data_IF_028972147338
#
_entry.id   IF_028972147338
#
_cell.length_a   1.000
_cell.length_b   1.000
_cell.length_c   1.000
_cell.angle_alpha   90.00
_cell.angle_beta   90.00
_cell.angle_gamma   90.00
#
_symmetry.space_group_name_H-M   'P 1'
#
loop_
_entity.id
_entity.type
_entity.pdbx_description
1 polymer ?
#
# COMPACT_ATOMS: atom_id res chain seq x y z
N UNK A 1 46.17 -67.84 4.23
CA UNK A 1 46.01 -66.68 3.90
C UNK A 1 44.92 -65.97 4.19
N UNK A 2 44.73 -65.14 5.17
CA UNK A 2 43.35 -64.62 5.89
C UNK A 2 42.62 -63.70 4.75
N UNK A 3 41.02 -64.05 4.52
CA UNK A 3 40.53 -63.09 3.70
C UNK A 3 40.09 -61.61 3.95
N UNK A 4 39.73 -60.67 2.87
CA UNK A 4 40.20 -59.79 3.22
C UNK A 4 38.56 -59.33 4.14
N UNK A 5 39.17 -58.44 5.18
CA UNK A 5 37.82 -57.99 6.27
C UNK A 5 36.95 -57.01 5.50
N UNK A 6 35.48 -57.18 5.49
CA UNK A 6 35.14 -56.13 4.46
C UNK A 6 34.49 -55.43 5.83
N UNK A 7 34.82 -53.76 5.98
CA UNK A 7 34.14 -53.48 6.85
C UNK A 7 32.76 -53.40 6.85
N UNK A 8 32.18 -53.75 7.17
CA UNK A 8 30.96 -53.87 8.07
C UNK A 8 30.34 -52.59 8.16
N UNK A 9 30.27 -51.47 7.60
CA UNK A 9 29.64 -49.89 8.22
C UNK A 9 28.17 -50.63 9.25
N UNK A 10 28.53 -49.88 10.22
CA UNK A 10 26.74 -50.45 10.85
C UNK A 10 25.60 -49.63 10.49
N UNK A 11 24.66 -50.71 10.38
CA UNK A 11 23.46 -50.19 9.57
C UNK A 11 22.72 -49.00 10.62
N UNK A 12 23.01 -48.86 12.21
CA UNK A 12 22.49 -47.34 12.59
C UNK A 12 23.22 -46.25 11.53
N UNK A 13 24.30 -46.12 11.26
CA UNK A 13 25.19 -44.78 10.74
C UNK A 13 24.55 -44.70 9.44
N UNK A 14 24.05 -45.91 8.93
CA UNK A 14 23.61 -45.65 7.69
C UNK A 14 22.32 -45.04 7.47
N UNK A 15 21.53 -45.46 8.16
CA UNK A 15 20.23 -44.68 8.48
C UNK A 15 20.19 -43.57 9.44
N UNK A 16 20.66 -43.27 9.88
CA UNK A 16 21.39 -41.63 10.27
C UNK A 16 21.81 -41.00 8.91
N UNK A 17 22.88 -41.10 7.90
CA UNK A 17 23.42 -40.75 7.01
C UNK A 17 22.25 -40.75 6.08
N UNK A 18 21.41 -41.44 5.40
CA UNK A 18 20.08 -41.49 4.79
C UNK A 18 18.75 -40.20 5.61
N UNK A 19 18.83 -40.14 6.29
CA UNK A 19 17.92 -38.93 7.28
C UNK A 19 18.55 -37.80 7.02
N UNK A 20 19.74 -38.05 7.02
CA UNK A 20 20.83 -36.10 7.00
C UNK A 20 20.73 -35.75 5.41
N UNK A 21 20.91 -36.87 4.38
CA UNK A 21 20.74 -36.46 3.21
C UNK A 21 19.20 -35.90 2.80
N UNK A 22 18.51 -36.55 3.06
CA UNK A 22 17.13 -36.35 2.86
C UNK A 22 16.69 -34.96 3.23
N UNK A 23 16.96 -34.72 4.41
CA UNK A 23 17.09 -33.08 5.09
C UNK A 23 17.72 -32.42 4.44
N UNK A 24 19.19 -32.49 4.02
CA UNK A 24 19.76 -31.53 3.07
C UNK A 24 19.11 -31.30 1.82
N UNK A 25 18.48 -32.36 1.07
CA UNK A 25 17.68 -32.33 -0.19
C UNK A 25 16.49 -31.45 0.37
N UNK A 26 15.59 -32.00 1.23
CA UNK A 26 14.68 -30.60 1.77
C UNK A 26 15.12 -29.12 1.49
N UNK A 27 15.79 -28.83 2.38
CA UNK A 27 16.74 -27.81 2.46
C UNK A 27 17.07 -26.95 1.40
N UNK A 28 17.81 -28.05 0.32
CA UNK A 28 17.87 -27.21 -1.21
C UNK A 28 16.65 -27.33 -1.36
N UNK A 29 15.50 -27.86 -1.68
CA UNK A 29 14.62 -27.68 -2.68
C UNK A 29 13.73 -26.62 -1.98
N UNK A 30 13.88 -26.72 -0.23
CA UNK A 30 12.95 -25.13 0.28
C UNK A 30 13.70 -24.27 0.23
N UNK A 31 14.91 -24.15 -0.15
CA UNK A 31 15.90 -22.96 0.21
C UNK A 31 15.08 -21.52 -0.84
N UNK A 32 15.94 -20.50 -0.06
CA UNK A 32 15.36 -19.07 -0.83
C UNK A 32 15.92 -18.82 -1.90
N UNK A 33 16.64 -19.76 -2.92
CA UNK A 33 17.62 -19.29 -4.14
C UNK A 33 16.32 -20.42 -5.46
N UNK A 34 15.11 -21.16 -5.28
CA UNK A 34 14.43 -21.74 -6.07
C UNK A 34 15.27 -22.24 -6.86
N UNK A 35 16.09 -23.53 -6.93
CA UNK A 35 17.03 -24.09 -7.71
C UNK A 35 16.19 -23.73 -9.35
N UNK A 36 16.99 -24.03 -10.46
CA UNK A 36 16.37 -24.34 -11.61
C UNK A 36 16.04 -25.59 -12.13
N UNK A 37 14.96 -25.60 -13.54
CA UNK A 37 14.35 -26.92 -13.36
C UNK A 37 15.53 -27.86 -14.21
N UNK A 38 16.35 -27.35 -14.69
CA UNK A 38 17.69 -28.29 -14.61
C UNK A 38 18.67 -28.80 -13.89
N UNK A 39 18.20 -27.93 -12.26
CA UNK A 39 19.16 -28.11 -11.62
C UNK A 39 18.48 -29.57 -10.35
N UNK A 40 17.03 -29.05 -10.57
CA UNK A 40 15.86 -29.70 -9.59
C UNK A 40 16.11 -31.05 -10.90
N UNK A 41 16.29 -31.34 -12.15
CA UNK A 41 15.90 -32.89 -12.90
C UNK A 41 17.20 -33.69 -12.90
N UNK A 42 18.43 -32.45 -12.49
CA UNK A 42 19.76 -33.23 -12.64
C UNK A 42 19.44 -33.69 -11.15
N UNK A 43 19.38 -33.07 -10.24
CA UNK A 43 19.42 -33.71 -8.63
C UNK A 43 18.28 -35.02 -8.76
N UNK A 44 17.12 -35.12 -9.72
CA UNK A 44 15.90 -36.18 -9.30
C UNK A 44 17.00 -37.50 -10.38
N UNK A 45 17.44 -36.78 -11.26
CA UNK A 45 18.20 -38.41 -12.14
C UNK A 45 19.28 -39.34 -11.41
N UNK A 46 20.06 -38.08 -10.65
CA UNK A 46 21.58 -38.83 -10.11
C UNK A 46 20.91 -39.60 -8.36
N UNK A 47 19.67 -38.81 -8.20
CA UNK A 47 19.14 -39.53 -6.25
C UNK A 47 18.02 -40.79 -7.06
N UNK A 48 17.32 -40.63 -8.11
CA UNK A 48 15.91 -41.63 -8.33
C UNK A 48 16.18 -43.08 -8.35
N UNK A 49 17.50 -43.54 -8.63
CA UNK A 49 17.77 -44.77 -8.48
C UNK A 49 18.28 -45.22 -6.81
N UNK A 50 19.01 -44.35 -6.61
CA UNK A 50 19.82 -44.70 -5.10
C UNK A 50 19.41 -44.32 -3.88
N UNK A 51 18.13 -43.37 -3.36
CA UNK A 51 17.72 -43.28 -2.42
C UNK A 51 16.19 -43.55 -2.56
N UNK A 52 15.73 -44.43 -0.76
CA UNK A 52 14.77 -45.16 -0.56
C UNK A 52 13.36 -44.29 -0.55
N UNK A 53 12.37 -45.67 -0.83
CA UNK A 53 10.92 -44.93 -1.35
C UNK A 53 10.47 -43.76 -0.54
N UNK A 54 10.53 -43.78 0.78
CA UNK A 54 10.17 -43.00 1.77
C UNK A 54 10.49 -41.08 1.02
N UNK A 55 11.50 -41.01 0.74
CA UNK A 55 12.40 -39.92 0.04
C UNK A 55 11.89 -39.73 -1.42
N UNK A 56 11.88 -40.70 -2.26
CA UNK A 56 11.07 -40.60 -3.66
C UNK A 56 9.66 -40.31 -3.56
N UNK A 57 8.91 -40.96 -3.00
CA UNK A 57 7.48 -40.07 -2.39
C UNK A 57 7.79 -38.53 -1.70
N UNK A 58 8.15 -38.49 -1.22
CA UNK A 58 8.54 -36.63 -0.72
C UNK A 58 9.07 -35.63 -2.18
N UNK A 59 9.85 -36.37 -3.20
CA UNK A 59 10.16 -35.65 -3.94
C UNK A 59 9.13 -35.04 -5.32
N UNK A 60 8.29 -36.59 -5.33
CA UNK A 60 7.18 -36.77 -6.54
C UNK A 60 5.75 -35.72 -5.67
N UNK A 61 5.98 -35.37 -4.25
CA UNK A 61 5.18 -34.54 -3.40
C UNK A 61 5.46 -33.10 -3.70
N UNK A 62 6.36 -33.13 -4.52
CA UNK A 62 7.52 -31.58 -5.31
C UNK A 62 8.09 -31.82 -6.36
N UNK A 63 7.25 -32.40 -7.61
CA UNK A 63 7.89 -32.99 -8.67
C UNK A 63 8.50 -31.61 -9.57
N UNK A 64 9.49 -32.09 -10.16
CA UNK A 64 10.26 -31.03 -10.78
C UNK A 64 9.30 -29.89 -11.49
N UNK A 65 9.38 -29.19 -11.83
CA UNK A 65 8.44 -28.33 -12.77
C UNK A 65 8.01 -28.90 -14.32
N UNK A 66 7.18 -29.54 -14.80
CA UNK A 66 7.27 -29.82 -15.91
C UNK A 66 7.19 -29.49 -17.22
N UNK A 67 8.68 -29.96 -18.06
CA UNK A 67 8.85 -29.21 -19.28
C UNK A 67 7.61 -30.23 -20.17
N UNK A 68 6.43 -29.41 -20.76
CA UNK A 68 5.59 -29.62 -21.36
C UNK A 68 6.03 -29.21 -22.66
N UNK A 69 7.54 -30.11 -23.27
CA UNK A 69 8.17 -29.63 -24.94
C UNK A 69 8.15 -28.19 -24.67
N UNK A 70 7.70 -27.76 -26.44
CA UNK A 70 7.21 -25.92 -26.31
C UNK A 70 6.75 -25.03 -25.54
N UNK A 71 6.59 -24.99 -24.85
CA UNK A 71 4.93 -24.89 -23.85
C UNK A 71 5.97 -24.69 -22.48
N UNK A 72 6.10 -23.05 -22.67
CA UNK A 72 6.77 -22.16 -21.21
C UNK A 72 5.76 -22.01 -20.44
N UNK A 73 5.60 -22.30 -19.54
CA UNK A 73 4.30 -21.84 -18.41
C UNK A 73 4.68 -20.47 -17.89
N UNK A 74 5.96 -19.81 -17.79
CA UNK A 74 6.21 -18.48 -17.75
C UNK A 74 5.24 -17.60 -18.70
N UNK A 75 5.65 -18.15 -20.07
CA UNK A 75 5.00 -17.70 -21.23
C UNK A 75 3.66 -17.03 -21.03
N UNK A 76 3.38 -18.89 -21.24
CA UNK A 76 1.63 -18.68 -20.92
C UNK A 76 1.14 -17.88 -19.79
N UNK A 77 1.75 -18.00 -18.48
CA UNK A 77 1.24 -16.94 -17.54
C UNK A 77 1.18 -15.36 -18.06
N UNK A 78 2.05 -14.75 -18.72
CA UNK A 78 1.55 -13.80 -18.99
C UNK A 78 0.93 -13.33 -20.33
N UNK A 79 0.69 -14.21 -20.87
CA UNK A 79 -0.46 -14.55 -21.74
C UNK A 79 -2.04 -14.68 -21.17
N UNK A 80 -2.16 -15.25 -20.41
CA UNK A 80 -3.27 -15.49 -19.13
C UNK A 80 -3.71 -14.29 -18.59
N UNK A 81 -2.14 -13.30 -18.02
CA UNK A 81 -2.59 -11.96 -17.68
C UNK A 81 -3.36 -10.86 -18.55
N UNK A 82 -2.02 -10.80 -19.91
CA UNK A 82 -2.84 -10.43 -21.04
C UNK A 82 -4.24 -10.34 -21.25
N UNK A 83 -4.93 -11.97 -21.45
CA UNK A 83 -6.31 -12.52 -21.84
C UNK A 83 -7.24 -12.30 -20.34
N UNK A 84 -7.04 -11.62 -19.23
CA UNK A 84 -7.78 -11.50 -17.97
C UNK A 84 -8.51 -12.68 -17.91
N UNK A 85 -7.93 -14.23 -18.19
CA UNK A 85 -8.24 -15.36 -17.57
C UNK A 85 -7.86 -16.15 -16.30
N UNK A 86 -8.28 -15.33 -15.27
CA UNK A 86 -8.45 -15.79 -14.17
C UNK A 86 -7.68 -17.15 -13.90
N UNK A 87 -9.20 -18.28 -14.23
CA UNK A 87 -8.97 -19.43 -14.34
C UNK A 87 -7.27 -20.20 -14.59
N UNK A 88 -7.15 -19.71 -15.83
CA UNK A 88 -5.79 -20.11 -16.34
C UNK A 88 -4.48 -19.40 -15.74
N UNK A 89 -4.52 -18.57 -15.43
CA UNK A 89 -3.75 -17.69 -13.86
C UNK A 89 -3.97 -18.59 -13.34
N UNK A 90 -5.05 -19.16 -12.16
CA UNK A 90 -5.07 -20.06 -11.20
C UNK A 90 -4.38 -21.38 -11.57
N UNK A 91 -4.47 -22.06 -12.60
CA UNK A 91 -4.13 -23.25 -12.93
C UNK A 91 -2.67 -23.63 -13.34
N UNK A 92 -2.14 -22.31 -14.29
CA UNK A 92 -0.69 -21.97 -14.48
C UNK A 92 0.76 -21.81 -12.97
N UNK A 93 -0.56 -20.87 -12.22
CA UNK A 93 0.64 -20.96 -10.74
C UNK A 93 0.41 -22.64 -9.67
N UNK A 94 -0.77 -23.57 -10.13
CA UNK A 94 -0.85 -24.65 -9.86
C UNK A 94 0.21 -25.88 -9.94
N UNK A 95 0.20 -25.26 -11.73
CA UNK A 95 1.29 -25.97 -12.08
C UNK A 95 2.98 -25.86 -12.19
N UNK A 96 2.70 -24.91 -11.05
CA UNK A 96 4.39 -24.13 -10.41
C UNK A 96 4.77 -23.28 -11.58
N UNK A 97 4.16 -22.28 -12.60
CA UNK A 97 4.59 -20.83 -13.38
C UNK A 97 5.25 -19.99 -12.41
N UNK A 98 6.35 -19.65 -12.81
CA UNK A 98 7.44 -18.45 -11.98
C UNK A 98 6.16 -17.49 -12.14
N UNK A 99 5.83 -16.89 -10.93
CA UNK A 99 5.43 -15.66 -10.98
C UNK A 99 6.61 -14.02 -11.22
N UNK A 100 7.81 -14.49 -10.82
CA UNK A 100 8.55 -13.54 -10.80
C UNK A 100 9.32 -13.96 -12.19
N UNK A 101 9.30 -14.53 -12.90
CA UNK A 101 9.99 -14.22 -14.20
C UNK A 101 9.59 -13.18 -15.02
N UNK A 102 10.40 -13.05 -15.38
CA UNK A 102 10.39 -11.80 -16.69
C UNK A 102 10.26 -12.03 -17.87
N UNK A 103 9.23 -11.53 -18.85
CA UNK A 103 9.28 -12.07 -20.65
C UNK A 103 10.07 -11.28 -21.12
N UNK A 104 10.41 -11.35 -22.27
CA UNK A 104 11.32 -10.32 -23.54
C UNK A 104 11.65 -9.18 -23.23
N UNK A 105 10.54 -8.55 -22.84
CA UNK A 105 10.56 -6.98 -22.60
C UNK A 105 11.12 -6.38 -20.78
N UNK A 106 11.09 -7.68 -20.21
CA UNK A 106 11.84 -7.47 -19.00
C UNK A 106 10.53 -7.06 -17.96
N UNK A 107 9.59 -7.43 -18.29
CA UNK A 107 8.44 -7.25 -17.30
C UNK A 107 7.54 -8.93 -16.68
N UNK A 108 7.51 -8.49 -15.75
CA UNK A 108 6.93 -9.70 -14.84
C UNK A 108 5.17 -9.79 -14.83
N UNK A 109 4.81 -11.31 -14.83
CA UNK A 109 3.01 -10.99 -14.90
C UNK A 109 2.12 -9.97 -14.06
N UNK A 110 3.05 -9.97 -13.20
CA UNK A 110 2.68 -8.68 -12.15
C UNK A 110 2.21 -7.55 -12.75
N UNK A 111 3.21 -7.13 -13.13
CA UNK A 111 3.76 -5.97 -14.28
C UNK A 111 2.87 -5.88 -15.22
N UNK A 112 2.38 -6.74 -16.22
CA UNK A 112 1.47 -6.90 -17.52
C UNK A 112 -0.21 -6.95 -16.47
N UNK A 113 -0.23 -7.54 -15.44
CA UNK A 113 -1.43 -7.59 -14.74
C UNK A 113 -1.73 -6.10 -13.96
N UNK A 114 -0.82 -5.11 -13.73
CA UNK A 114 -0.90 -3.97 -13.11
C UNK A 114 -1.17 -3.50 -14.54
N UNK A 115 -0.33 -3.01 -15.49
CA UNK A 115 -0.24 -2.17 -17.28
C UNK A 115 -2.20 -2.36 -17.03
N UNK A 116 -2.39 -3.34 -17.01
CA UNK A 116 -3.98 -3.38 -17.66
C UNK A 116 -4.90 -3.58 -16.97
N UNK A 117 -4.78 -3.06 -15.20
CA UNK A 117 -5.63 -2.63 -14.47
C UNK A 117 -6.23 -4.06 -13.99
N UNK A 118 -5.74 -5.28 -14.27
CA UNK A 118 -6.60 -6.56 -13.78
C UNK A 118 -6.43 -6.61 -12.12
N UNK A 119 -6.84 -5.84 -11.46
CA UNK A 119 -7.04 -6.16 -10.02
C UNK A 119 -7.77 -7.44 -9.08
N UNK A 120 -8.26 -8.72 -9.99
CA UNK A 120 -8.27 -9.92 -9.60
C UNK A 120 -7.02 -10.33 -10.05
N UNK A 121 -6.97 -10.68 -11.32
CA UNK A 121 -5.67 -10.78 -11.71
C UNK A 121 -4.70 -10.99 -10.87
N UNK A 122 -4.14 -9.90 -10.81
CA UNK A 122 -3.10 -9.28 -9.30
C UNK A 122 -3.23 -9.86 -7.78
N UNK A 123 -4.52 -10.04 -7.51
CA UNK A 123 -5.01 -11.08 -6.28
C UNK A 123 -4.55 -12.09 -6.36
N UNK A 124 -4.60 -12.31 -7.66
CA UNK A 124 -4.18 -14.19 -7.46
C UNK A 124 -3.16 -14.68 -7.83
N UNK A 125 -2.12 -13.71 -8.32
CA UNK A 125 -1.02 -13.36 -8.62
C UNK A 125 -0.15 -13.38 -7.11
N UNK A 126 -0.64 -12.62 -6.09
CA UNK A 126 -0.36 -12.50 -4.97
C UNK A 126 -1.06 -13.48 -3.81
N UNK A 127 -2.00 -14.20 -4.06
CA UNK A 127 -2.60 -15.18 -3.30
C UNK A 127 -1.44 -16.14 -2.03
N UNK A 128 -0.44 -16.02 -2.21
CA UNK A 128 0.63 -16.67 -1.70
C UNK A 128 1.21 -15.37 -0.58
N UNK A 129 0.96 -14.21 -0.69
CA UNK A 129 1.46 -13.55 0.25
C UNK A 129 1.21 -13.52 1.36
N UNK A 130 1.56 -13.68 2.64
CA UNK A 130 1.29 -13.10 3.56
C UNK A 130 1.18 -11.97 4.15
N UNK A 131 -0.04 -11.65 3.78
CA UNK A 131 -0.88 -10.34 4.17
C UNK A 131 -0.42 -9.76 5.66
N UNK A 132 -0.27 -10.48 6.83
CA UNK A 132 0.00 -10.04 8.38
C UNK A 132 0.95 -9.76 8.61
N UNK A 133 2.21 -10.49 8.16
CA UNK A 133 3.58 -10.44 8.18
C UNK A 133 4.25 -9.63 6.97
N UNK A 134 3.92 -9.39 5.64
CA UNK A 134 4.45 -8.79 4.65
C UNK A 134 3.88 -7.84 4.02
N UNK A 135 2.57 -7.63 4.21
CA UNK A 135 1.43 -7.49 3.38
C UNK A 135 1.92 -5.35 3.26
N UNK A 136 2.36 -4.66 4.54
CA UNK A 136 3.04 -3.44 4.48
C UNK A 136 4.04 -3.41 3.64
N UNK A 137 5.09 -4.19 3.65
CA UNK A 137 6.45 -4.09 3.04
C UNK A 137 5.51 -4.12 1.75
N UNK A 138 5.08 -4.79 1.35
CA UNK A 138 4.90 -5.14 -0.25
C UNK A 138 4.19 -3.92 -0.34
N UNK A 139 2.62 -3.16 0.62
CA UNK A 139 2.56 -2.22 -0.10
C UNK A 139 3.83 -0.70 -0.19
N UNK A 140 4.55 -0.97 0.43
CA UNK A 140 5.27 -0.20 0.23
C UNK A 140 6.34 -0.14 -1.21
N UNK A 141 6.56 -0.85 -1.34
CA UNK A 141 7.39 -1.86 -2.52
C UNK A 141 6.42 -1.27 -3.60
N UNK A 142 4.94 -1.55 -3.65
CA UNK A 142 4.09 -1.35 -5.09
C UNK A 142 3.77 0.21 -5.30
N UNK A 143 4.16 1.02 -3.81
CA UNK A 143 3.90 2.22 -4.10
C UNK A 143 5.20 2.93 -4.52
N UNK A 144 6.60 2.51 -4.24
CA UNK A 144 7.55 3.09 -4.93
C UNK A 144 7.89 2.89 -6.52
N UNK A 145 7.18 1.58 -6.87
CA UNK A 145 7.06 0.99 -7.93
C UNK A 145 5.87 1.88 -8.87
N UNK A 146 4.96 2.74 -7.97
CA UNK A 146 3.88 3.41 -8.73
C UNK A 146 2.55 2.29 -9.89
N UNK A 147 2.63 1.00 -8.82
CA UNK A 147 1.75 -0.10 -9.03
C UNK A 147 0.32 0.20 -8.84
N UNK A 148 -0.38 1.17 -9.00
CA UNK A 148 -1.60 1.71 -8.60
C UNK A 148 -2.55 0.66 -8.68
N UNK A 149 -2.58 -0.70 -9.32
CA UNK A 149 -3.35 -1.68 -9.15
C UNK A 149 -2.97 -3.04 -7.70
N UNK A 150 -1.99 -2.95 -8.04
CA UNK A 150 -1.14 -3.23 -6.78
C UNK A 150 -1.60 -2.81 -5.86
N UNK A 151 -1.37 -1.52 -5.41
CA UNK A 151 -1.60 -1.04 -4.32
C UNK A 151 -3.56 -1.34 -4.20
N UNK A 152 -3.93 -1.35 -4.85
CA UNK A 152 -5.82 -1.69 -4.51
C UNK A 152 -6.03 -2.93 -3.72
N UNK A 153 -5.65 -3.97 -5.25
CA UNK A 153 -5.22 -4.92 -4.56
C UNK A 153 -4.89 -5.21 -3.19
N UNK A 154 -3.82 -5.05 -2.93
CA UNK A 154 -3.28 -5.34 -0.97
C UNK A 154 -3.72 -4.59 0.03
N UNK A 155 -4.86 -3.55 -0.53
CA UNK A 155 -6.09 -2.60 0.47
C UNK A 155 -6.91 -3.72 0.56
N UNK A 156 -7.61 -4.30 -0.62
CA UNK A 156 -9.19 -4.93 -0.36
C UNK A 156 -8.19 -6.30 -0.26
N UNK A 157 -7.04 -7.13 0.01
CA UNK A 157 -6.61 -8.41 0.67
C UNK A 157 -6.41 -8.33 2.15
N UNK A 158 -6.79 -7.13 2.62
CA UNK A 158 -6.92 -6.86 4.49
C UNK A 158 -5.07 -5.99 5.04
N UNK A 159 -4.72 -5.31 4.20
CA UNK A 159 -3.54 -5.04 4.43
C UNK A 159 -4.21 -3.88 5.35
N UNK A 160 -4.79 -3.49 4.72
CA UNK A 160 -5.65 -2.24 5.96
C UNK A 160 -5.65 -2.40 7.35
N UNK A 161 -6.16 -3.16 7.66
CA UNK A 161 -6.69 -4.02 9.26
C UNK A 161 -5.09 -4.17 9.98
N UNK A 162 -3.98 -4.08 9.28
CA UNK A 162 -3.08 -4.02 10.05
C UNK A 162 -2.23 -2.77 9.93
N UNK A 163 -2.64 -1.77 9.82
CA UNK A 163 -2.24 -0.41 9.57
C UNK A 163 -3.18 0.26 10.75
N UNK A 164 -2.42 1.24 11.67
CA UNK A 164 -3.08 2.21 12.61
C UNK A 164 -2.71 3.12 11.88
N UNK A 165 -3.30 4.55 12.08
CA UNK A 165 -3.50 5.98 11.57
C UNK A 165 -2.07 6.44 11.29
N UNK A 166 -1.32 5.94 12.60
CA UNK A 166 0.26 6.81 12.12
C UNK A 166 1.19 6.34 11.08
N UNK A 167 0.80 4.70 11.07
CA UNK A 167 1.45 4.07 10.28
C UNK A 167 1.25 4.08 8.86
N UNK A 168 -0.18 4.69 8.56
CA UNK A 168 -1.01 4.89 7.21
C UNK A 168 -0.65 6.21 7.17
N UNK A 169 -0.64 6.80 7.98
CA UNK A 169 -0.17 8.24 7.65
C UNK A 169 1.45 8.39 7.39
N UNK A 170 2.19 7.42 7.76
CA UNK A 170 3.44 7.33 7.42
C UNK A 170 3.94 6.81 5.72
N UNK A 171 2.66 5.96 5.68
CA UNK A 171 2.62 5.41 3.96
C UNK A 171 2.07 6.44 3.10
N UNK A 172 0.97 6.99 3.45
CA UNK A 172 0.58 7.67 2.53
C UNK A 172 1.94 9.11 2.50
N UNK A 173 2.35 9.55 3.68
CA UNK A 173 4.29 10.90 3.10
C UNK A 173 4.66 9.77 2.05
N UNK A 174 5.38 9.00 2.13
CA UNK A 174 5.68 7.72 1.17
C UNK A 174 5.38 7.95 -0.03
N UNK A 175 3.88 7.95 -0.01
CA UNK A 175 3.32 7.81 -1.58
C UNK A 175 3.46 9.34 -2.31
N UNK A 176 3.45 10.30 -1.37
CA UNK A 176 4.08 12.10 -1.70
C UNK A 176 5.40 11.93 -2.31
N UNK A 177 6.10 11.03 -1.57
CA UNK A 177 7.54 11.01 -2.28
C UNK A 177 7.97 10.64 -3.36
N UNK A 178 7.11 9.35 -3.78
CA UNK A 178 7.79 8.21 -4.89
C UNK A 178 6.71 8.46 -6.48
N UNK A 179 5.68 8.95 -6.12
CA UNK A 179 4.74 9.39 -6.85
C UNK A 179 4.23 9.35 -8.22
N UNK A 180 2.70 8.71 -7.84
CA UNK A 180 1.70 8.74 -8.74
C UNK A 180 0.61 9.54 -8.24
N UNK A 181 -0.19 10.01 -8.73
CA UNK A 181 -1.50 10.53 -8.39
C UNK A 181 -2.41 9.57 -8.46
N UNK A 182 -2.34 8.13 -9.08
CA UNK A 182 -3.16 7.32 -9.39
C UNK A 182 -3.01 6.22 -7.63
N UNK A 183 -1.54 5.89 -6.83
CA UNK A 183 -1.27 5.43 -6.07
C UNK A 183 -1.70 6.48 -4.96
N UNK A 184 -1.97 7.20 -4.52
CA UNK A 184 -2.27 8.53 -4.00
C UNK A 184 -3.98 8.31 -4.07
N UNK A 185 -4.90 8.50 -4.89
CA UNK A 185 -6.14 8.32 -5.08
C UNK A 185 -6.49 6.67 -4.03
N UNK A 186 -5.81 6.00 -4.97
CA UNK A 186 -5.75 4.41 -4.79
C UNK A 186 -5.69 4.63 -2.86
N UNK A 187 -4.93 4.98 -2.58
CA UNK A 187 -4.69 5.03 -0.99
C UNK A 187 -6.07 6.02 0.00
N UNK A 188 -6.13 7.02 -0.85
CA UNK A 188 -7.67 7.39 -0.30
C UNK A 188 -8.70 6.51 -0.04
N UNK A 189 -9.24 5.99 -1.55
CA UNK A 189 -10.25 5.44 -1.90
C UNK A 189 -10.29 3.95 -1.01
N UNK A 190 -9.56 3.39 -1.14
CA UNK A 190 -9.17 1.93 -0.49
C UNK A 190 -8.56 1.63 0.93
N UNK A 191 -8.26 2.47 1.38
CA UNK A 191 -6.59 2.33 2.48
C UNK A 191 -7.71 2.93 3.82
N UNK A 192 -7.15 2.59 4.69
CA UNK A 192 -7.57 3.50 6.29
C UNK A 192 -8.37 4.87 5.84
N UNK A 193 -9.46 5.61 6.32
CA UNK A 193 -9.73 6.74 6.61
C UNK A 193 -8.45 7.79 7.38
N UNK A 194 -7.79 8.62 6.30
CA UNK A 194 -6.87 9.48 6.51
C UNK A 194 -7.68 10.66 6.25
N UNK A 195 -7.31 11.87 7.63
CA UNK A 195 -7.58 13.26 7.08
C UNK A 195 -6.22 13.89 6.67
N UNK A 196 -6.43 14.27 5.77
CA UNK A 196 -4.99 15.12 4.46
C UNK A 196 -4.83 16.46 5.51
N UNK A 197 -6.42 17.17 5.19
CA UNK A 197 -6.36 18.69 5.44
C UNK A 197 -5.76 19.18 6.67
N UNK A 198 -5.25 18.51 7.73
CA UNK A 198 -4.55 18.67 8.78
C UNK A 198 -3.05 18.65 8.67
N UNK A 199 -2.25 17.85 7.54
CA UNK A 199 -1.32 17.50 7.44
C UNK A 199 -0.42 17.55 6.28
N UNK A 200 -1.76 18.70 5.40
CA UNK A 200 -1.31 19.31 3.72
C UNK A 200 -0.07 19.55 3.50
N UNK A 201 0.47 20.86 4.50
CA UNK A 201 1.78 21.26 4.42
C UNK A 201 3.03 20.23 4.19
N UNK A 202 2.96 19.30 5.21
CA UNK A 202 4.03 18.10 5.06
C UNK A 202 3.78 17.29 3.86
N UNK A 203 2.55 17.13 3.54
CA UNK A 203 2.81 16.07 2.11
C UNK A 203 3.12 17.14 0.48
N UNK A 204 2.26 18.09 0.67
CA UNK A 204 3.00 18.87 -0.35
C UNK A 204 4.69 19.05 -0.18
N UNK A 205 5.00 19.67 0.92
CA UNK A 205 6.49 19.94 1.54
C UNK A 205 7.19 18.86 0.75
N UNK A 206 7.05 17.11 1.41
CA UNK A 206 7.53 16.04 0.80
C UNK A 206 7.36 16.14 -0.49
N UNK A 207 6.36 16.08 -1.51
CA UNK A 207 6.13 15.87 -2.52
C UNK A 207 6.88 16.34 -3.43
N UNK A 208 6.45 18.34 -2.85
CA UNK A 208 7.37 19.22 -3.47
C UNK A 208 9.41 19.14 -3.54
N UNK A 209 9.44 18.80 -2.36
CA UNK A 209 11.30 18.20 -2.21
C UNK A 209 11.92 17.13 -3.23
N UNK A 210 10.79 16.05 -3.90
CA UNK A 210 10.71 15.14 -4.76
C UNK A 210 10.65 15.63 -6.01
N UNK A 211 10.23 16.90 -6.48
CA UNK A 211 10.10 17.28 -7.41
C UNK A 211 8.46 17.13 -8.53
N UNK A 212 7.68 16.03 -7.20
CA UNK A 212 6.31 15.61 -7.75
C UNK A 212 5.10 16.51 -7.69
N UNK A 213 5.31 17.53 -8.19
CA UNK A 213 4.66 18.84 -8.93
C UNK A 213 3.15 18.43 -8.98
N UNK A 214 2.78 17.28 -9.55
CA UNK A 214 1.71 16.72 -10.03
C UNK A 214 0.79 16.17 -8.59
N UNK A 215 1.84 15.14 -7.59
CA UNK A 215 0.95 15.15 -6.49
C UNK A 215 0.78 15.97 -5.65
N UNK A 216 1.56 17.16 -5.77
CA UNK A 216 1.70 18.38 -4.49
C UNK A 216 0.03 19.09 -5.13
N UNK A 217 0.13 19.06 -6.43
CA UNK A 217 -1.46 19.69 -6.47
C UNK A 217 -2.44 18.89 -6.09
N UNK A 218 -2.42 17.46 -6.70
CA UNK A 218 -3.47 16.57 -6.12
C UNK A 218 -3.72 16.31 -4.63
N UNK A 219 -3.17 16.65 -3.63
CA UNK A 219 -2.66 16.67 -2.11
C UNK A 219 -3.29 17.96 -1.60
N UNK A 220 -3.21 18.79 -2.15
CA UNK A 220 -3.92 20.10 -2.39
C UNK A 220 -5.33 20.35 -2.24
N UNK A 221 -5.89 20.26 -3.81
CA UNK A 221 -7.32 20.03 -3.92
C UNK A 221 -8.13 18.93 -2.80
N UNK A 222 -7.51 17.61 -2.56
CA UNK A 222 -7.94 16.90 -1.59
C UNK A 222 -7.94 17.19 -0.06
N UNK A 223 -6.86 18.18 0.02
CA UNK A 223 -7.54 18.93 1.45
C UNK A 223 -8.67 19.96 1.48
N UNK A 224 -8.23 20.79 0.22
CA UNK A 224 -9.78 21.72 0.18
C UNK A 224 -11.19 21.30 -0.06
N UNK A 225 -11.19 19.53 -0.34
CA UNK A 225 -12.30 18.79 -0.38
C UNK A 225 -12.77 18.54 0.87
N UNK A 226 -11.51 18.10 1.87
CA UNK A 226 -11.98 17.90 3.02
C UNK A 226 -12.85 19.16 3.55
N UNK A 227 -12.02 20.02 3.27
CA UNK A 227 -12.09 21.18 4.14
C UNK A 227 -13.52 21.94 4.14
N UNK A 228 -14.10 21.62 2.64
CA UNK A 228 -15.56 22.27 2.31
C UNK A 228 -16.29 21.37 2.74
N UNK A 229 -16.38 19.47 2.80
CA UNK A 229 -17.13 18.79 3.24
C UNK A 229 -17.07 18.88 4.55
N UNK A 230 -16.03 19.32 5.57
CA UNK A 230 -16.14 19.39 6.96
C UNK A 230 -17.15 21.32 7.05
N UNK A 231 -17.04 22.05 6.79
CA UNK A 231 -18.13 23.28 6.67
C UNK A 231 -19.36 23.19 6.30
N UNK A 232 -19.76 22.29 5.42
CA UNK A 232 -20.74 22.14 5.00
C UNK A 232 -21.77 20.77 5.81
N UNK A 233 -20.76 20.00 6.01
CA UNK A 233 -21.49 19.48 7.76
C UNK A 233 -21.79 20.39 8.89
N UNK A 234 -20.82 21.44 9.29
CA UNK A 234 -21.10 21.85 10.56
C UNK A 234 -22.54 22.92 9.83
N UNK A 235 -22.33 23.34 8.47
CA UNK A 235 -23.41 24.29 8.53
C UNK A 235 -24.52 23.76 8.55
N UNK A 236 -24.57 22.46 8.10
CA UNK A 236 -26.19 21.70 8.33
C UNK A 236 -26.42 21.47 9.69
N UNK A 237 -25.54 21.96 11.04
CA UNK A 237 -26.09 21.26 11.92
C UNK A 237 -25.60 23.08 12.89
N UNK A 238 -25.51 23.95 12.38
CA UNK A 238 -25.52 25.10 12.58
C UNK A 238 -26.63 25.79 12.52
N UNK A 239 -27.68 25.57 11.46
CA UNK A 239 -29.01 25.94 11.26
C UNK A 239 -30.05 25.54 12.14
N UNK A 240 -30.49 26.04 13.25
CA UNK A 240 -31.72 26.26 14.01
C UNK A 240 -32.57 26.41 12.87
N UNK A 241 -33.41 25.82 12.23
CA UNK A 241 -35.03 26.36 11.71
C UNK A 241 -35.01 27.77 11.82
N UNK A 242 -34.49 28.57 10.87
CA UNK A 242 -34.32 30.08 10.77
C UNK A 242 -35.51 30.85 10.83
N UNK A 243 -36.90 30.71 11.87
CA UNK A 243 -37.44 31.26 11.87
C UNK A 243 -37.71 31.71 12.82
N UNK A 244 -36.47 31.45 14.29
CA UNK A 244 -36.76 31.75 15.30
C UNK A 244 -35.23 32.72 16.21
N UNK A 245 -34.30 33.13 15.01
CA UNK A 245 -33.08 33.87 15.18
C UNK A 245 -33.10 35.49 15.83
N UNK A 246 -34.07 36.03 15.62
CA UNK A 246 -34.31 36.80 15.76
C UNK A 246 -34.69 36.77 17.42
N UNK A 247 -35.83 36.00 17.66
CA UNK A 247 -36.18 35.91 19.05
C UNK A 247 -35.10 35.43 19.78
N UNK A 248 -34.16 34.76 19.15
CA UNK A 248 -32.67 34.18 19.93
C UNK A 248 -32.07 35.81 20.43
N UNK A 249 -32.24 36.69 19.77
CA UNK A 249 -31.17 37.93 19.87
C UNK A 249 -31.85 38.98 20.34
N UNK A 250 -33.41 38.75 20.15
CA UNK A 250 -34.05 39.77 21.34
C UNK A 250 -33.94 39.86 22.78
N UNK A 251 -33.91 38.73 23.14
CA UNK A 251 -33.69 38.68 24.85
C UNK A 251 -31.78 38.81 25.24
N UNK A 252 -30.92 39.27 24.18
CA UNK A 252 -30.02 39.85 23.93
C UNK A 252 -29.91 41.73 23.77
N UNK A 253 -30.66 41.90 23.08
CA UNK A 253 -30.75 43.06 22.89
C UNK A 253 -31.52 43.94 23.70
N UNK A 254 -32.40 43.55 24.16
CA UNK A 254 -33.36 44.34 25.01
C UNK A 254 -32.57 44.90 26.63
N UNK A 255 -31.20 43.88 26.59
CA UNK A 255 -30.41 44.01 27.83
C UNK A 255 -29.38 45.47 27.21
N UNK A 256 -29.55 45.64 26.01
CA UNK A 256 -28.61 46.91 25.64
C UNK A 256 -29.22 48.27 25.03
N UNK A 257 -30.47 48.62 25.48
CA UNK A 257 -30.86 49.69 25.47
C UNK A 257 -31.13 50.34 26.63
N UNK A 258 -30.54 50.21 27.84
CA UNK A 258 -30.98 50.25 29.01
C UNK A 258 -29.72 51.60 29.14
N UNK A 259 -28.31 51.41 28.26
CA UNK A 259 -27.37 52.41 28.80
C UNK A 259 -27.34 53.41 27.68
N UNK A 260 -28.19 54.07 27.16
CA UNK A 260 -28.46 54.81 26.21
C UNK A 260 -29.47 56.15 26.25
N UNK A 261 -30.27 56.20 27.81
CA UNK A 261 -31.57 57.12 27.78
C UNK A 261 -31.33 58.42 28.90
N UNK A 262 -30.19 58.54 29.13
CA UNK A 262 -29.71 59.72 30.38
C UNK A 262 -28.48 60.11 29.26
N UNK A 263 -28.39 61.20 28.26
CA UNK A 263 -27.84 62.83 28.40
C UNK A 263 -28.49 63.10 27.05
N UNK A 264 -29.34 63.35 26.24
CA UNK A 264 -29.81 64.19 24.98
C UNK A 264 -30.66 64.69 25.64
N UNK A 265 -30.62 66.04 25.97
CA UNK A 265 -31.44 66.99 26.57
C UNK A 265 -30.56 68.19 26.93
N UNK A 266 -30.34 68.50 26.38
CA UNK A 266 -30.05 70.06 26.58
C UNK A 266 -29.25 71.13 25.43
N UNK A 267 -29.69 71.50 24.71
CA UNK A 267 -28.87 72.21 23.77
C UNK A 267 -28.38 73.71 24.16
N UNK A 268 -27.38 74.20 24.17
CA UNK A 268 -27.23 75.44 24.38
C UNK A 268 -25.86 75.43 23.75
N UNK A 269 -26.08 76.33 22.55
CA UNK A 269 -24.69 77.29 22.14
C UNK A 269 -24.94 78.42 22.36
N UNK A 270 -24.40 79.60 22.59
CA UNK A 270 -22.79 79.49 22.34
C UNK A 270 -21.74 80.28 23.18
N UNK A 271 -20.38 80.40 23.15
CA UNK A 271 -19.86 82.03 22.29
C UNK A 271 -18.42 81.90 23.14
N UNK A 272 -17.73 82.22 22.08
CA UNK A 272 -16.28 83.26 21.94
C UNK A 272 -15.45 82.84 22.70
N UNK A 273 -14.28 83.07 21.79
CA UNK A 273 -12.89 84.05 21.48
C UNK A 273 -11.46 83.01 22.15
N UNK A 274 -10.92 83.54 20.93
CA UNK A 274 -9.33 83.98 21.23
C UNK A 274 -8.57 83.46 21.28
N UNK A 275 -7.51 82.61 20.25
CA UNK A 275 -6.60 83.45 20.11
C UNK A 275 -5.02 82.49 20.17
N UNK A 276 -4.17 82.56 20.06
CA UNK A 276 -2.66 81.90 20.70
C UNK A 276 -2.14 80.93 20.65
N UNK A 277 -1.33 80.53 20.18
CA UNK A 277 -0.25 80.59 19.22
C UNK A 277 0.43 79.78 18.82
N UNK A 278 1.56 79.28 17.66
CA UNK A 278 3.00 78.97 17.71
C UNK A 278 2.92 77.38 17.92
N UNK A 279 3.52 76.46 17.34
CA UNK A 279 4.37 76.35 16.33
C UNK A 279 5.50 75.20 16.99
N UNK A 280 6.54 74.58 15.96
CA UNK A 280 7.27 73.88 15.99
C UNK A 280 7.03 72.22 15.69
N UNK A 281 7.41 72.24 14.88
CA UNK A 281 8.55 70.76 14.25
C UNK A 281 8.27 69.83 14.77
N UNK A 282 8.21 69.09 13.63
CA UNK A 282 8.89 67.94 12.99
C UNK A 282 10.38 67.29 13.22
N UNK A 283 10.31 66.03 13.23
CA UNK A 283 11.00 65.41 12.85
C UNK A 283 10.71 63.87 12.50
#
# INVERSE_FOLDING_TARGET
>A
MSPPTDHIIPTSTLASLKSRIGLAIRQFLMARLRPSYTEQQKVLEAVGNTLPREILDLICAYPPRPMYGNFDLTRELHVACLTDNLDRVTDLLRLGADRESVNHTGLSALDVADFLHRVEVVKRLMADVDIEQAGVMQLLYAIQRGQSTVVQALLEMGVKEHMDEDLFRGVFLIACSFGSTFVVDALLKYGPGISVSPFENMFVQVAMATKNVAVAARVREIAEEERWRIAAEAEKYMLPEADNIADLFSDFLDDVEVMSSEDVSRGKKPDNALLHDEGLRSI
#
